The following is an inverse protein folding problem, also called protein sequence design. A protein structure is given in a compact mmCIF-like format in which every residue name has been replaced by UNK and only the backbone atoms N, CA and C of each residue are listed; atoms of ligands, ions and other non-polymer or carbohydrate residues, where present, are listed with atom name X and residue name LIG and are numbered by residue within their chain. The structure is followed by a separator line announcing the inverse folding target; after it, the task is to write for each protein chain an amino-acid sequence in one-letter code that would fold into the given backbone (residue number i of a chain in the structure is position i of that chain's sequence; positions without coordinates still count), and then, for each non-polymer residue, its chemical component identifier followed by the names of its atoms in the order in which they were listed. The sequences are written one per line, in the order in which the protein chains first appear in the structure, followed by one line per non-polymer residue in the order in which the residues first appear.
data_IF_887481610387
#
_entry.id   IF_887481610387
#
_cell.length_a   1.000
_cell.length_b   1.000
_cell.length_c   1.000
_cell.angle_alpha   90.00
_cell.angle_beta   90.00
_cell.angle_gamma   90.00
#
_symmetry.space_group_name_H-M   'P 1'
#
loop_
_entity.id
_entity.type
_entity.pdbx_description
1 polymer ?
#
# COMPACT_ATOMS: atom_id res chain seq x y z
N UNK A 1 5.56 -8.02 23.10
CA UNK A 1 5.04 -7.06 22.63
C UNK A 1 4.58 -7.16 21.00
N UNK A 2 3.28 -7.01 20.34
CA UNK A 2 2.80 -7.55 19.68
C UNK A 2 1.98 -6.20 18.56
N UNK A 3 2.36 -6.22 17.38
CA UNK A 3 2.16 -4.60 16.54
C UNK A 3 1.64 -5.48 15.08
N UNK A 4 0.80 -4.51 14.83
CA UNK A 4 -0.32 -4.14 13.84
C UNK A 4 0.38 -2.99 12.74
N UNK A 5 0.79 -3.88 11.01
CA UNK A 5 1.24 -2.64 10.67
C UNK A 5 0.66 -2.86 9.64
N UNK A 6 0.04 -1.95 8.95
CA UNK A 6 -1.05 -1.94 7.75
C UNK A 6 -0.75 -0.71 6.07
N UNK A 7 -0.89 -1.55 4.95
CA UNK A 7 -0.85 -0.21 4.02
C UNK A 7 -2.15 -0.22 3.66
N UNK A 8 -1.99 1.11 3.70
CA UNK A 8 -3.57 1.71 2.81
C UNK A 8 -3.60 1.78 1.62
N UNK A 9 -4.70 1.73 1.05
CA UNK A 9 -5.04 2.00 -0.77
C UNK A 9 -6.01 1.49 -1.88
N UNK A 10 -5.67 2.29 -2.74
CA UNK A 10 -7.19 1.24 -3.08
C UNK A 10 -6.91 -0.19 -4.27
N UNK A 11 -8.11 -0.64 -4.16
CA UNK A 11 -7.46 -2.05 -5.55
C UNK A 11 -8.13 -1.51 -7.09
N UNK A 12 -7.11 -2.12 -7.97
CA UNK A 12 -7.19 -1.86 -9.44
C UNK A 12 -5.80 -1.60 -9.82
N UNK A 13 -5.71 -2.17 -11.02
CA UNK A 13 -4.68 -1.37 -12.11
C UNK A 13 -4.41 0.38 -12.02
N UNK A 14 -5.64 0.83 -12.45
CA UNK A 14 -5.87 2.62 -12.33
C UNK A 14 -5.31 3.07 -11.14
N UNK A 15 -5.07 2.85 -9.27
CA UNK A 15 -4.22 3.52 -8.92
C UNK A 15 -3.02 2.91 -8.17
N UNK A 16 -2.73 1.88 -8.87
CA UNK A 16 -1.29 1.28 -9.01
C UNK A 16 -0.36 2.18 -8.50
N UNK A 17 -0.28 3.52 -9.21
CA UNK A 17 0.83 4.96 -9.11
C UNK A 17 0.49 5.63 -8.50
N UNK A 18 -0.71 5.73 -8.00
CA UNK A 18 -1.33 6.93 -7.64
C UNK A 18 -0.75 7.38 -5.90
N UNK A 19 -0.63 8.53 -5.70
CA UNK A 19 -0.08 8.72 -4.00
C UNK A 19 -0.91 8.08 -2.92
N UNK A 20 -1.92 7.75 -3.51
CA UNK A 20 -2.95 7.20 -2.21
C UNK A 20 -2.39 5.70 -2.20
N UNK A 21 -1.54 4.99 -2.77
CA UNK A 21 -1.49 3.65 -2.65
C UNK A 21 0.03 3.68 -2.26
N UNK A 22 0.51 4.74 -1.81
CA UNK A 22 1.48 5.15 -1.15
C UNK A 22 1.99 3.56 0.25
N UNK A 23 0.74 3.18 0.63
CA UNK A 23 0.90 2.25 1.72
C UNK A 23 0.97 0.54 1.06
N UNK A 24 0.33 0.87 0.02
CA UNK A 24 0.51 -0.75 -0.78
C UNK A 24 2.26 -0.93 -1.58
N UNK A 25 2.53 0.30 -2.03
CA UNK A 25 3.99 0.59 -2.46
C UNK A 25 5.16 -0.32 -2.01
N UNK A 26 4.90 0.47 -0.50
CA UNK A 26 6.06 0.60 0.42
C UNK A 26 6.05 -1.06 1.24
N UNK A 27 5.19 -1.91 0.85
CA UNK A 27 4.94 -3.61 1.37
C UNK A 27 5.53 -4.20 -0.14
N UNK A 28 5.10 -3.86 -1.10
CA UNK A 28 5.33 -4.57 -2.45
C UNK A 28 6.39 -3.91 -3.20
N UNK A 29 6.90 -3.24 -2.58
CA UNK A 29 8.56 -2.73 -2.80
C UNK A 29 9.48 -4.20 -3.30
N UNK A 30 10.56 -4.68 -4.19
CA UNK A 30 10.92 -5.84 -4.16
C UNK A 30 12.21 -5.90 -3.17
#
# INVERSE_FOLDING_TARGET
MKYLIVGLGNIGDEYRDTRHNIGFNVFVAP
#
